data_IF_660098844350
#
_entry.id   IF_660098844350
#
_cell.length_a   1.000
_cell.length_b   1.000
_cell.length_c   1.000
_cell.angle_alpha   90.00
_cell.angle_beta   90.00
_cell.angle_gamma   90.00
#
_symmetry.space_group_name_H-M   'P 1'
#
loop_
_entity.id
_entity.type
_entity.pdbx_description
1 polymer ?
#
# COMPACT_ATOMS: atom_id res chain seq x y z
N UNK A 1 3.18 -9.70 26.84
CA UNK A 1 2.82 -8.78 25.85
C UNK A 1 4.16 -7.89 25.95
N UNK A 2 4.79 -7.38 25.26
CA UNK A 2 5.82 -6.26 25.41
C UNK A 2 5.28 -5.22 25.60
N UNK A 3 5.22 -4.51 26.30
CA UNK A 3 4.60 -2.69 26.43
C UNK A 3 5.60 -1.81 25.49
N UNK A 4 5.20 -2.30 23.66
CA UNK A 4 5.97 -1.26 22.99
C UNK A 4 4.79 -0.07 22.67
N UNK A 5 6.00 0.95 23.25
CA UNK A 5 5.67 2.25 23.35
C UNK A 5 4.95 2.84 21.67
N UNK A 6 4.27 3.57 21.45
CA UNK A 6 4.34 3.84 19.64
C UNK A 6 5.42 5.14 19.72
N UNK A 7 5.88 5.50 20.98
CA UNK A 7 6.98 6.99 20.69
C UNK A 7 8.38 5.93 20.34
N UNK A 8 8.18 4.85 20.37
CA UNK A 8 9.83 4.06 19.97
C UNK A 8 9.85 3.91 18.81
N UNK A 9 9.16 3.73 17.39
CA UNK A 9 8.64 3.70 16.30
C UNK A 9 7.97 4.67 15.81
N UNK A 10 6.96 5.47 16.18
CA UNK A 10 6.35 6.78 14.91
C UNK A 10 6.34 7.94 15.88
N UNK A 11 6.05 8.72 14.99
CA UNK A 11 6.34 10.08 15.45
C UNK A 11 5.29 11.25 15.29
N UNK A 12 5.06 12.35 15.26
CA UNK A 12 3.91 13.41 14.64
C UNK A 12 4.59 13.52 13.22
N UNK A 13 3.84 13.76 12.11
CA UNK A 13 4.50 13.96 11.02
C UNK A 13 4.59 12.84 9.81
N UNK A 14 4.56 11.31 10.95
CA UNK A 14 4.48 10.39 10.19
C UNK A 14 3.40 10.07 8.73
N UNK A 15 3.82 9.11 7.67
CA UNK A 15 2.89 9.26 7.26
C UNK A 15 2.42 7.97 7.53
N UNK A 16 1.22 7.11 7.99
CA UNK A 16 0.29 5.91 7.99
C UNK A 16 -0.36 5.80 6.96
N UNK A 17 -0.56 4.17 6.99
CA UNK A 17 -1.59 4.12 5.93
C UNK A 17 -3.09 3.35 7.01
N UNK A 18 -3.79 3.75 7.14
CA UNK A 18 -5.04 3.20 7.54
C UNK A 18 -5.99 2.18 6.70
N UNK A 19 -6.63 1.44 7.26
CA UNK A 19 -7.68 0.45 6.81
C UNK A 19 -8.63 0.16 8.08
N UNK A 20 -10.06 0.99 7.66
CA UNK A 20 -11.21 0.85 8.34
C UNK A 20 -12.09 -0.84 8.18
N UNK A 21 -12.74 -1.23 9.50
CA UNK A 21 -13.00 -2.91 9.43
C UNK A 21 -14.10 -2.93 8.49
N UNK A 22 -14.62 -1.68 8.04
CA UNK A 22 -15.61 -2.04 6.60
C UNK A 22 -15.55 -1.85 5.21
N UNK A 23 -14.12 -1.43 5.39
CA UNK A 23 -13.67 -1.00 3.75
C UNK A 23 -12.16 -2.08 3.62
N UNK A 24 -11.92 -2.12 2.40
CA UNK A 24 -10.82 -3.15 1.74
C UNK A 24 -9.79 -2.25 1.70
N UNK A 25 -9.94 -1.05 1.45
CA UNK A 25 -9.17 -0.03 0.75
C UNK A 25 -7.91 0.42 2.28
N UNK A 26 -6.69 0.82 1.90
CA UNK A 26 -6.14 1.41 2.66
C UNK A 26 -6.33 2.83 2.01
N UNK A 27 -6.03 3.96 3.25
CA UNK A 27 -6.16 5.34 3.24
C UNK A 27 -4.66 6.15 3.59
N UNK A 28 -4.24 6.83 3.27
CA UNK A 28 -2.77 7.26 3.39
C UNK A 28 -3.31 8.47 3.89
N UNK A 29 -2.72 8.54 5.29
CA UNK A 29 -2.85 9.80 6.45
C UNK A 29 -1.19 10.27 7.44
N UNK A 30 -1.55 11.19 7.82
CA UNK A 30 -0.36 11.81 8.42
C UNK A 30 -1.18 11.84 10.16
N UNK A 31 -0.16 11.21 10.59
CA UNK A 31 0.05 11.15 12.11
C UNK A 31 0.15 12.64 12.52
N UNK A 32 -1.08 13.52 13.47
CA UNK A 32 -0.78 14.77 13.93
C UNK A 32 -0.04 14.89 14.86
N UNK A 33 -1.02 14.02 16.24
CA UNK A 33 -0.49 13.74 17.26
C UNK A 33 -0.45 12.63 17.81
N UNK A 34 0.51 12.16 19.02
CA UNK A 34 0.92 10.68 19.42
C UNK A 34 0.74 10.80 21.18
N UNK A 35 0.71 9.57 21.68
CA UNK A 35 1.07 9.47 23.02
C UNK A 35 1.46 8.18 23.13
N UNK A 36 1.38 7.60 24.23
CA UNK A 36 1.77 6.47 24.52
C UNK A 36 0.88 4.79 23.85
N UNK A 37 -0.25 5.36 23.89
CA UNK A 37 -1.22 4.15 23.61
C UNK A 37 -2.29 4.82 22.64
N UNK A 38 -2.24 5.69 21.72
CA UNK A 38 -2.80 6.30 21.20
C UNK A 38 -2.57 7.35 20.23
N UNK A 39 -2.68 7.36 19.10
CA UNK A 39 -2.54 8.17 17.50
C UNK A 39 -3.68 9.38 17.34
N UNK A 40 -3.28 10.34 16.96
CA UNK A 40 -4.81 11.29 16.06
C UNK A 40 -4.10 11.40 14.78
N UNK A 41 -4.64 11.40 13.31
CA UNK A 41 -4.83 11.23 11.99
C UNK A 41 -5.60 12.13 11.64
N UNK A 42 -5.08 12.65 10.45
CA UNK A 42 -5.79 13.30 9.50
C UNK A 42 -6.86 12.22 8.96
N UNK A 43 -8.04 12.90 8.99
CA UNK A 43 -9.55 11.55 7.97
C UNK A 43 -9.70 12.79 6.70
N UNK A 44 -9.32 14.05 6.58
CA UNK A 44 -9.62 15.34 5.38
C UNK A 44 -10.59 14.80 4.60
N UNK A 45 -11.81 14.46 4.64
CA UNK A 45 -13.01 14.19 4.30
C UNK A 45 -12.54 13.23 2.83
N UNK A 46 -12.05 12.12 3.51
CA UNK A 46 -11.55 11.26 2.13
C UNK A 46 -12.93 10.34 2.16
N UNK A 47 -13.15 10.44 0.42
CA UNK A 47 -14.31 9.67 0.30
C UNK A 47 -14.55 8.20 0.82
N UNK A 48 -13.46 7.36 1.16
CA UNK A 48 -13.06 6.12 1.99
C UNK A 48 -13.61 6.12 2.86
N UNK A 49 -13.53 7.27 3.75
CA UNK A 49 -14.05 6.85 5.31
C UNK A 49 -15.55 7.88 5.52
N UNK A 50 -16.30 8.42 4.38
CA UNK A 50 -17.01 8.95 4.57
C UNK A 50 -18.42 7.56 4.10
N UNK A 51 -17.85 7.06 2.72
CA UNK A 51 -18.45 6.26 2.40
C UNK A 51 -18.52 4.40 3.22
N UNK A 52 -17.86 5.03 4.56
CA UNK A 52 -17.88 3.71 5.16
C UNK A 52 -18.47 4.28 6.93
N UNK A 53 -18.77 5.33 7.02
CA UNK A 53 -19.20 5.75 7.91
C UNK A 53 -18.83 5.08 9.26
N UNK A 54 -17.42 6.10 9.61
CA UNK A 54 -16.10 5.72 10.48
C UNK A 54 -17.62 6.24 12.11
N UNK A 55 -17.35 5.36 13.15
CA UNK A 55 -18.00 5.41 14.47
C UNK A 55 -16.86 5.35 15.95
N UNK A 56 -17.32 5.71 16.73
CA UNK A 56 -16.11 5.37 17.63
C UNK A 56 -16.66 3.93 17.90
N UNK A 57 -15.68 3.55 18.17
CA UNK A 57 -15.58 2.19 18.89
C UNK A 57 -15.52 1.12 17.84
N UNK A 58 -15.51 1.86 15.98
CA UNK A 58 -14.93 1.12 15.29
C UNK A 58 -13.50 0.48 15.35
N UNK A 59 -13.03 -0.57 14.74
CA UNK A 59 -11.52 -1.06 14.66
C UNK A 59 -11.16 -0.49 13.51
N UNK A 60 -10.07 -0.18 13.48
CA UNK A 60 -8.53 0.60 12.87
C UNK A 60 -7.49 -0.40 12.66
N UNK A 61 -7.20 -0.76 11.53
CA UNK A 61 -5.78 -1.17 11.39
C UNK A 61 -4.75 -0.16 10.70
N UNK A 62 -3.67 0.05 11.26
CA UNK A 62 -2.91 0.78 10.31
C UNK A 62 -1.76 0.07 10.34
N UNK A 63 -1.35 0.55 9.41
CA UNK A 63 0.34 0.21 8.84
C UNK A 63 1.28 1.37 8.54
N UNK A 64 2.59 0.57 9.00
CA UNK A 64 4.04 1.80 9.51
C UNK A 64 5.10 0.92 9.11
N UNK A 65 5.85 1.75 8.10
CA UNK A 65 7.18 0.82 8.19
C UNK A 65 8.44 2.18 8.38
N UNK A 66 8.98 1.72 8.96
CA UNK A 66 10.81 2.21 8.35
C UNK A 66 11.39 1.32 8.10
N UNK A 67 13.05 1.95 7.49
CA UNK A 67 14.13 1.53 7.18
C UNK A 67 14.25 -0.08 7.65
N UNK A 68 13.78 -0.26 8.61
CA UNK A 68 14.13 -1.34 9.67
C UNK A 68 13.34 -2.20 10.06
N UNK A 69 11.90 -2.00 9.71
CA UNK A 69 10.66 -2.72 10.42
C UNK A 69 9.80 -1.94 10.19
N UNK A 70 8.72 -3.10 9.75
CA UNK A 70 7.17 -3.21 9.39
C UNK A 70 5.85 -3.17 10.73
N UNK A 71 5.15 -2.42 10.90
CA UNK A 71 4.53 -2.21 12.02
C UNK A 71 3.05 -2.50 11.76
N UNK A 72 2.25 -3.57 12.19
CA UNK A 72 0.89 -3.25 11.94
C UNK A 72 0.08 -2.90 13.48
N UNK A 73 -0.68 -1.85 13.71
CA UNK A 73 -1.32 -1.36 14.71
C UNK A 73 -2.70 -2.06 14.50
N UNK A 74 -3.71 -1.94 15.64
CA UNK A 74 -4.53 -2.59 16.23
C UNK A 74 -5.35 -1.35 17.15
N UNK A 75 -6.36 -0.62 16.61
CA UNK A 75 -6.95 0.51 17.86
C UNK A 75 -8.41 0.49 17.20
N UNK A 76 -9.11 0.78 18.52
CA UNK A 76 -10.73 1.86 18.10
C UNK A 76 -10.20 3.15 18.08
N UNK A 77 -11.70 3.58 17.29
CA UNK A 77 -11.78 5.17 16.91
C UNK A 77 -12.38 5.45 18.73
N UNK A 78 -11.82 6.22 19.50
CA UNK A 78 -12.10 6.78 20.70
C UNK A 78 -13.08 8.09 20.47
N UNK A 79 -12.37 8.93 19.39
CA UNK A 79 -12.88 10.25 19.30
C UNK A 79 -12.73 11.10 18.18
N UNK A 80 -14.00 11.47 17.33
CA UNK A 80 -13.93 12.17 15.77
C UNK A 80 -14.24 13.45 16.13
N UNK A 81 -13.23 14.16 15.25
CA UNK A 81 -12.91 15.81 15.34
C UNK A 81 -13.46 16.53 13.68
N UNK A 82 -14.40 16.98 13.88
CA UNK A 82 -15.22 17.59 12.40
C UNK A 82 -14.63 18.98 12.25
N UNK A 83 -14.33 19.70 13.07
CA UNK A 83 -13.47 20.78 13.14
C UNK A 83 -12.32 20.85 12.41
N UNK A 84 -11.63 21.60 11.61
CA UNK A 84 -10.33 21.52 10.62
C UNK A 84 -9.13 21.66 11.79
N UNK A 85 -8.22 21.02 11.52
CA UNK A 85 -8.33 20.20 10.69
C UNK A 85 -9.11 19.00 11.28
N UNK A 86 -9.65 18.20 10.61
CA UNK A 86 -10.87 17.10 10.71
C UNK A 86 -9.65 16.06 11.07
N UNK A 87 -10.14 14.99 12.51
CA UNK A 87 -9.27 14.33 12.99
C UNK A 87 -9.77 12.79 13.57
N UNK A 88 -9.14 12.18 13.52
CA UNK A 88 -10.11 10.99 14.32
C UNK A 88 -8.79 10.86 15.58
N UNK A 89 -8.99 10.21 16.61
CA UNK A 89 -7.69 9.92 17.44
C UNK A 89 -8.24 8.01 17.97
N UNK A 90 -7.48 7.23 17.34
CA UNK A 90 -7.06 5.65 17.31
C UNK A 90 -6.45 5.12 18.86
N UNK A 91 -7.05 4.80 19.54
CA UNK A 91 -6.44 4.33 20.45
C UNK A 91 -6.05 2.50 20.24
N UNK A 92 -4.74 1.83 20.29
CA UNK A 92 -3.96 1.26 19.94
C UNK A 92 -3.84 0.30 21.39
N UNK A 93 -4.15 -0.77 21.06
CA UNK A 93 -4.36 -1.91 21.73
C UNK A 93 -4.05 -3.21 21.07
N UNK A 94 -3.29 -3.53 19.99
CA UNK A 94 -2.12 -4.43 19.38
C UNK A 94 -1.00 -3.80 18.26
N UNK A 95 -0.02 -4.26 18.72
CA UNK A 95 1.18 -4.36 17.82
C UNK A 95 2.01 -4.88 17.46
N UNK A 96 2.15 -5.43 16.13
CA UNK A 96 2.18 -6.32 15.35
C UNK A 96 3.98 -5.51 14.91
N UNK A 97 4.85 -5.99 15.53
CA UNK A 97 6.12 -5.69 14.36
C UNK A 97 7.16 -6.73 14.02
N UNK A 98 7.17 -6.62 12.68
CA UNK A 98 8.05 -7.70 11.39
C UNK A 98 9.14 -6.95 10.76
N UNK A 99 10.09 -7.61 11.25
CA UNK A 99 11.51 -7.31 10.45
C UNK A 99 10.97 -6.36 8.90
N UNK A 100 11.60 -5.38 8.43
CA UNK A 100 11.71 -5.07 6.73
C UNK A 100 12.79 -5.94 6.27
N UNK A 101 12.40 -6.93 5.66
CA UNK A 101 13.28 -7.71 4.42
C UNK A 101 13.60 -7.16 3.46
N UNK A 102 13.23 -5.84 3.44
CA UNK A 102 13.33 -5.17 1.50
C UNK A 102 14.47 -4.54 1.31
N UNK A 103 15.44 -4.83 0.43
CA UNK A 103 16.75 -4.48 0.37
C UNK A 103 16.35 -3.12 -0.51
N UNK A 104 15.12 -2.83 -0.98
CA UNK A 104 15.05 -1.55 -2.01
C UNK A 104 13.76 -1.21 -1.27
N UNK A 105 13.27 0.14 -1.64
CA UNK A 105 12.20 0.74 -1.51
C UNK A 105 11.01 0.95 -2.14
N UNK A 106 9.94 1.06 -2.37
CA UNK A 106 8.90 0.91 -3.00
C UNK A 106 8.38 1.81 -3.39
N UNK A 107 7.99 2.58 -4.59
CA UNK A 107 7.78 3.76 -4.92
C UNK A 107 5.84 3.16 -4.92
N UNK A 108 4.59 3.46 -4.24
CA UNK A 108 3.28 2.96 -4.87
C UNK A 108 3.50 4.18 -5.74
N UNK A 109 2.70 3.49 -6.97
CA UNK A 109 2.34 3.98 -8.39
C UNK A 109 1.08 3.27 -8.48
N UNK A 110 0.63 3.42 -10.15
CA UNK A 110 -0.82 3.22 -10.28
C UNK A 110 -0.59 3.94 -12.32
N UNK A 111 0.08 3.09 -12.61
CA UNK A 111 0.57 3.15 -13.83
C UNK A 111 0.02 2.11 -14.52
N UNK A 112 -0.58 2.71 -16.18
CA UNK A 112 -1.07 1.88 -16.51
C UNK A 112 0.48 0.66 -17.35
N UNK A 113 0.26 -0.40 -17.86
CA UNK A 113 1.29 -0.85 -18.44
C UNK A 113 1.07 -2.15 -19.19
N UNK A 114 1.31 -2.89 -20.10
CA UNK A 114 1.22 -4.17 -21.42
C UNK A 114 2.82 -4.59 -21.07
N UNK A 115 1.61 -5.94 -20.67
CA UNK A 115 2.96 -6.99 -20.49
C UNK A 115 3.39 -7.85 -21.60
N UNK A 116 4.62 -7.75 -21.65
CA UNK A 116 4.98 -8.68 -23.01
C UNK A 116 5.98 -9.66 -22.76
N UNK A 117 5.87 -10.70 -23.60
CA UNK A 117 6.99 -11.72 -24.05
C UNK A 117 8.17 -11.50 -23.91
N UNK A 118 8.87 -10.80 -25.11
CA UNK A 118 9.44 -9.97 -26.08
C UNK A 118 9.01 -8.39 -25.87
N UNK A 119 10.11 -7.68 -26.17
CA UNK A 119 10.11 -6.14 -26.29
C UNK A 119 8.90 -6.24 -27.54
N UNK A 120 9.47 -6.69 -29.13
CA UNK A 120 9.07 -6.56 -29.79
C UNK A 120 7.42 -7.14 -30.27
N UNK A 121 6.60 -7.98 -29.47
CA UNK A 121 5.49 -8.73 -28.93
C UNK A 121 4.61 -8.00 -29.58
N UNK A 122 3.97 -8.12 -30.83
CA UNK A 122 2.46 -7.30 -30.97
C UNK A 122 1.54 -7.52 -29.75
N UNK A 123 1.22 -8.62 -29.27
CA UNK A 123 0.19 -9.41 -28.31
C UNK A 123 0.77 -9.21 -27.17
N UNK A 124 0.11 -8.56 -26.26
CA UNK A 124 0.55 -8.10 -24.55
C UNK A 124 -0.74 -7.95 -24.27
N UNK A 125 -0.52 -8.58 -22.32
CA UNK A 125 -1.61 -8.74 -21.30
C UNK A 125 -1.63 -6.82 -20.80
N UNK A 126 -3.03 -6.39 -20.41
CA UNK A 126 -3.16 -5.19 -20.17
C UNK A 126 -2.66 -5.22 -18.55
N UNK A 127 -2.23 -4.43 -17.80
CA UNK A 127 -2.21 -4.27 -16.22
C UNK A 127 -1.66 -2.93 -15.99
N UNK A 128 -2.25 -2.91 -14.74
CA UNK A 128 -1.99 -1.64 -13.81
C UNK A 128 -0.66 -1.92 -12.69
N UNK A 129 0.22 -1.31 -13.11
CA UNK A 129 1.41 -1.44 -12.14
C UNK A 129 0.89 -0.98 -10.77
N UNK A 130 1.18 -1.09 -9.66
CA UNK A 130 1.14 -1.16 -8.38
C UNK A 130 2.14 -0.45 -7.63
N UNK A 131 3.10 -0.89 -7.51
CA UNK A 131 4.42 -0.66 -7.07
C UNK A 131 5.81 -0.67 -7.39
N UNK A 132 6.92 -0.07 -7.52
CA UNK A 132 7.96 -0.28 -8.36
C UNK A 132 9.02 -0.05 -7.55
N UNK A 133 10.03 -0.99 -7.63
CA UNK A 133 11.58 -0.60 -6.48
C UNK A 133 12.89 -1.26 -7.79
N UNK A 134 13.96 -0.54 -6.99
CA UNK A 134 15.29 -1.25 -7.63
C UNK A 134 15.23 -2.75 -7.53
N UNK A 135 14.57 -3.77 -6.88
CA UNK A 135 14.26 -5.14 -7.36
C UNK A 135 13.28 -5.59 -7.67
N UNK A 136 12.65 -5.39 -8.05
CA UNK A 136 11.56 -5.29 -8.94
C UNK A 136 10.18 -4.86 -9.09
N UNK A 137 8.44 -5.03 -9.48
CA UNK A 137 7.32 -4.35 -9.71
C UNK A 137 6.41 -5.26 -9.25
N UNK A 138 5.34 -4.86 -8.21
CA UNK A 138 4.20 -5.34 -8.40
C UNK A 138 3.11 -4.45 -9.29
N UNK A 139 2.00 -6.03 -9.87
CA UNK A 139 1.24 -5.53 -11.04
C UNK A 139 -0.16 -5.82 -10.36
N UNK A 140 -1.30 -5.61 -10.67
CA UNK A 140 -2.77 -6.37 -11.19
C UNK A 140 -3.47 -6.17 -12.60
N UNK A 141 -3.37 -7.78 -13.07
CA UNK A 141 -4.18 -8.19 -14.13
C UNK A 141 -5.33 -8.80 -13.96
N UNK A 142 -6.45 -8.58 -15.09
CA UNK A 142 -7.09 -9.27 -15.26
C UNK A 142 -7.64 -10.86 -15.63
N UNK A 143 -6.18 -10.64 -16.63
CA UNK A 143 -6.24 -12.16 -17.35
C UNK A 143 -5.02 -12.98 -16.65
N UNK A 144 -4.90 -14.12 -16.80
CA UNK A 144 -4.07 -14.64 -16.32
C UNK A 144 -2.60 -14.91 -18.05
N UNK A 145 -1.96 -14.22 -17.21
CA UNK A 145 -0.72 -13.16 -17.83
C UNK A 145 0.02 -14.69 -18.54
N UNK A 146 0.08 -15.78 -18.17
CA UNK A 146 0.99 -16.77 -18.82
C UNK A 146 0.11 -17.19 -19.66
N UNK A 147 -1.19 -17.88 -19.77
CA UNK A 147 -2.00 -18.44 -20.58
C UNK A 147 -2.41 -17.43 -21.39
N UNK A 148 -2.61 -16.36 -21.89
CA UNK A 148 -2.73 -15.32 -22.63
C UNK A 148 -1.90 -14.91 -23.60
N UNK A 149 -0.03 -15.15 -23.07
CA UNK A 149 0.79 -15.03 -23.99
C UNK A 149 1.37 -15.95 -24.09
N UNK A 150 0.58 -17.30 -23.80
CA UNK A 150 0.92 -18.48 -24.43
C UNK A 150 2.50 -19.15 -24.16
N UNK A 151 2.86 -18.61 -22.90
CA UNK A 151 3.23 -19.67 -21.82
C UNK A 151 3.38 -21.06 -21.65
N UNK A 152 3.92 -21.70 -21.78
CA UNK A 152 3.80 -22.97 -21.97
C UNK A 152 4.35 -23.31 -20.29
N UNK A 153 3.12 -24.34 -19.94
CA UNK A 153 3.37 -24.71 -18.15
C UNK A 153 4.49 -25.87 -18.19
N UNK A 154 4.69 -26.71 -19.20
CA UNK A 154 6.38 -27.09 -19.05
C UNK A 154 7.35 -26.17 -18.83
N UNK A 155 7.32 -24.99 -18.95
CA UNK A 155 8.60 -23.92 -18.73
C UNK A 155 8.97 -23.78 -17.22
N UNK A 156 9.76 -24.60 -16.69
CA UNK A 156 9.76 -24.45 -15.00
C UNK A 156 11.30 -23.44 -14.98
N UNK A 157 11.68 -22.95 -16.24
CA UNK A 157 12.68 -21.69 -15.85
C UNK A 157 11.95 -20.65 -15.42
N UNK A 158 13.36 -19.81 -14.93
CA UNK A 158 12.75 -18.51 -15.08
C UNK A 158 12.04 -17.64 -16.06
N UNK A 159 11.00 -17.15 -15.92
CA UNK A 159 10.52 -16.28 -16.89
C UNK A 159 10.70 -15.32 -17.02
N UNK A 160 11.19 -14.71 -17.89
CA UNK A 160 11.71 -12.38 -18.38
C UNK A 160 10.48 -12.29 -19.06
N UNK A 161 9.68 -11.37 -18.69
CA UNK A 161 8.54 -10.43 -18.83
C UNK A 161 9.34 -8.97 -19.28
N UNK A 162 8.60 -8.05 -20.64
CA UNK A 162 8.96 -7.05 -20.76
C UNK A 162 7.41 -6.40 -20.54
N UNK A 163 7.71 -5.19 -19.66
CA UNK A 163 6.37 -4.21 -19.33
C UNK A 163 6.81 -2.67 -20.14
N UNK A 164 5.85 -3.02 -20.96
CA UNK A 164 5.80 -1.19 -21.63
C UNK A 164 4.94 -0.26 -20.57
N UNK A 165 5.48 0.61 -20.06
CA UNK A 165 4.51 1.50 -19.05
C UNK A 165 4.27 2.86 -19.71
N UNK A 166 3.31 3.46 -19.37
CA UNK A 166 2.97 4.64 -20.06
C UNK A 166 2.96 5.33 -18.75
N UNK A 167 3.77 6.12 -19.18
CA UNK A 167 3.61 7.55 -17.85
C UNK A 167 2.45 9.01 -18.43
N UNK A 168 2.49 8.65 -19.53
CA UNK A 168 1.19 9.42 -20.75
C UNK A 168 0.85 8.70 -21.79
N UNK A 169 -0.45 9.14 -22.17
CA UNK A 169 -0.84 8.67 -23.07
C UNK A 169 0.58 8.49 -24.61
N UNK A 170 1.06 9.71 -24.59
CA UNK A 170 2.41 9.74 -25.50
C UNK A 170 3.80 9.64 -25.20
N UNK A 171 4.10 9.48 -24.23
CA UNK A 171 5.26 8.62 -23.66
C UNK A 171 4.81 7.39 -22.81
N UNK A 172 5.77 5.99 -23.26
CA UNK A 172 6.00 5.04 -22.41
C UNK A 172 7.59 4.83 -22.29
N UNK A 173 7.85 4.05 -21.60
CA UNK A 173 9.10 3.27 -21.36
C UNK A 173 9.11 1.28 -21.18
N UNK A 174 10.09 0.97 -21.36
CA UNK A 174 10.15 -0.77 -21.41
C UNK A 174 11.07 -0.91 -20.10
N UNK A 175 10.53 -1.62 -18.98
CA UNK A 175 11.04 -2.50 -17.85
C UNK A 175 11.46 -3.96 -18.35
N UNK A 176 12.52 -4.49 -18.38
CA UNK A 176 12.33 -6.25 -18.51
C UNK A 176 11.93 -6.22 -16.91
N UNK A 177 11.19 -7.12 -16.32
CA UNK A 177 11.12 -7.41 -15.33
C UNK A 177 11.57 -9.34 -15.15
N UNK A 178 12.72 -9.67 -13.82
CA UNK A 178 12.54 -10.95 -13.60
C UNK A 178 11.32 -10.96 -12.89
#
# INVERSE_FOLDING_TARGET
MSNVKLRDFLSEGSIIRTRHCNSSNWVTNVVFAINEDWIEIDIGLEKNYIDNMIMIGDTMRCKYSNDDYEFTLIGWVTKIKLDEPQSITIKVHDVEKFLNRRDNYRYDIFLCSVIKRTKNDEKGVFAIMTNLSQGGAAFVGKEDVENELGVPESDQGEKNFYFEIFINPKSSFVLPVL
#
